data_IF_345445143805
#
_entry.id   IF_345445143805
#
_cell.length_a   1.000
_cell.length_b   1.000
_cell.length_c   1.000
_cell.angle_alpha   90.00
_cell.angle_beta   90.00
_cell.angle_gamma   90.00
#
_symmetry.space_group_name_H-M   'P 1'
#
loop_
_entity.id
_entity.type
_entity.pdbx_description
1 polymer ?
#
# COMPACT_ATOMS: atom_id res chain seq x y z
N UNK A 1 -16.41 -0.25 -16.91
CA UNK A 1 -15.32 -0.68 -16.52
C UNK A 1 -14.48 0.30 -15.42
N UNK A 2 -14.72 -0.29 -13.94
CA UNK A 2 -14.44 0.53 -12.67
C UNK A 2 -12.82 0.06 -12.99
N UNK A 3 -11.82 1.02 -13.08
CA UNK A 3 -10.87 1.26 -12.81
C UNK A 3 -9.98 0.47 -11.13
N UNK A 4 -8.95 0.57 -10.97
CA UNK A 4 -8.39 -0.75 -9.96
C UNK A 4 -8.79 0.29 -8.41
N UNK A 5 -9.38 1.28 -8.48
CA UNK A 5 -9.45 2.12 -7.31
C UNK A 5 -11.22 1.67 -7.43
N UNK A 6 -11.51 1.18 -7.93
CA UNK A 6 -13.14 0.61 -7.94
C UNK A 6 -12.67 -0.69 -7.09
N UNK A 7 -11.98 -1.59 -8.05
CA UNK A 7 -11.46 -2.67 -7.35
C UNK A 7 -11.47 -2.95 -5.79
N UNK A 8 -10.17 -2.42 -5.50
CA UNK A 8 -10.00 -2.41 -4.25
C UNK A 8 -11.31 -2.01 -3.21
N UNK A 9 -12.04 -0.62 -3.75
CA UNK A 9 -13.51 -0.23 -2.99
C UNK A 9 -14.68 -2.10 -2.76
N UNK A 10 -14.04 -2.73 -3.40
CA UNK A 10 -14.85 -3.93 -3.32
C UNK A 10 -14.65 -4.68 -2.47
N UNK A 11 -13.39 -4.78 -2.07
CA UNK A 11 -12.37 -5.38 -1.39
C UNK A 11 -13.16 -5.53 0.15
N UNK A 12 -13.99 -6.67 0.92
CA UNK A 12 -14.51 -6.69 2.21
C UNK A 12 -13.26 -7.82 2.80
N UNK A 13 -13.00 -7.31 3.52
CA UNK A 13 -11.38 -8.57 3.98
C UNK A 13 -11.09 -7.46 5.34
N UNK A 14 -10.77 -8.18 6.70
CA UNK A 14 -10.65 -7.48 7.84
C UNK A 14 -8.73 -6.94 7.95
N UNK A 15 -8.62 -7.58 6.92
CA UNK A 15 -7.03 -7.27 6.77
C UNK A 15 -6.50 -7.84 5.27
N UNK A 16 -5.58 -6.44 4.57
CA UNK A 16 -5.43 -6.48 2.84
C UNK A 16 -3.99 -6.53 2.98
N UNK A 17 -3.13 -7.09 2.63
CA UNK A 17 -1.22 -7.28 1.92
C UNK A 17 -1.51 -7.37 0.66
N UNK A 18 -0.14 -6.10 1.05
CA UNK A 18 0.05 -5.81 -0.49
C UNK A 18 2.11 -6.25 -0.20
N UNK A 19 2.03 -7.21 -1.45
CA UNK A 19 3.35 -8.26 -1.18
C UNK A 19 4.25 -7.24 -2.61
N UNK A 20 5.44 -7.08 -1.90
CA UNK A 20 6.01 -5.77 -2.80
C UNK A 20 7.40 -6.85 -2.87
N UNK A 21 7.43 -7.82 -2.47
CA UNK A 21 8.40 -9.15 -2.96
C UNK A 21 9.23 -8.84 -4.39
N UNK A 22 8.37 -8.74 -5.24
CA UNK A 22 8.53 -8.71 -6.62
C UNK A 22 8.59 -7.45 -7.23
N UNK A 23 8.50 -6.06 -6.26
CA UNK A 23 8.16 -4.64 -6.93
C UNK A 23 10.11 -4.02 -6.65
N UNK A 24 10.68 -4.01 -7.97
CA UNK A 24 12.34 -3.58 -8.48
C UNK A 24 12.63 -2.55 -7.45
N UNK A 25 11.13 -1.35 -7.86
CA UNK A 25 11.48 0.06 -7.64
C UNK A 25 10.04 0.69 -7.50
N UNK A 26 9.97 1.56 -6.17
CA UNK A 26 9.18 2.99 -6.23
C UNK A 26 9.72 4.16 -6.07
N UNK A 27 8.82 4.99 -6.58
CA UNK A 27 9.65 6.56 -6.55
C UNK A 27 8.03 7.35 -6.28
N UNK A 28 8.14 8.63 -6.27
CA UNK A 28 7.00 9.90 -5.95
C UNK A 28 5.24 9.22 -5.87
N UNK A 29 5.48 8.78 -7.48
CA UNK A 29 3.94 8.60 -7.91
C UNK A 29 3.91 6.99 -7.15
N UNK A 30 4.53 6.08 -7.26
CA UNK A 30 4.31 4.83 -6.60
C UNK A 30 3.88 5.33 -5.09
N UNK A 31 4.61 6.31 -4.81
CA UNK A 31 4.01 6.23 -3.30
C UNK A 31 2.85 7.06 -2.58
N UNK A 32 2.62 8.18 -3.68
CA UNK A 32 0.94 8.46 -4.33
C UNK A 32 0.33 7.70 -4.16
N UNK A 33 0.26 6.80 -5.51
CA UNK A 33 -0.78 5.73 -5.62
C UNK A 33 -1.08 4.56 -3.91
N UNK A 34 0.13 4.30 -3.63
CA UNK A 34 -0.29 3.33 -2.42
C UNK A 34 -1.08 3.83 -1.35
N UNK A 35 -0.65 5.63 -1.46
CA UNK A 35 -1.20 6.14 0.17
C UNK A 35 -3.01 6.30 -0.55
N UNK A 36 -3.28 6.59 -1.96
CA UNK A 36 -4.74 6.41 -2.61
C UNK A 36 -4.92 4.92 -2.40
N UNK A 37 -4.29 3.98 -2.70
CA UNK A 37 -5.08 3.07 -2.27
C UNK A 37 -5.20 2.50 -0.70
N UNK A 38 -4.15 2.44 0.06
CA UNK A 38 -5.12 3.13 1.46
C UNK A 38 -6.36 3.42 2.08
N UNK A 39 -6.10 4.49 1.35
CA UNK A 39 -7.61 5.37 1.53
C UNK A 39 -8.57 4.85 1.40
N UNK A 40 -8.63 3.96 0.38
CA UNK A 40 -9.87 3.63 -0.30
C UNK A 40 -10.06 1.91 0.26
N UNK A 41 -9.16 1.33 0.70
CA UNK A 41 -9.37 0.14 1.68
C UNK A 41 -9.67 0.48 2.99
N UNK A 42 -8.98 1.74 3.28
CA UNK A 42 -9.80 2.17 5.14
C UNK A 42 -11.09 2.66 5.12
N UNK A 43 -11.40 3.36 4.42
CA UNK A 43 -12.89 3.43 4.05
C UNK A 43 -13.51 3.01 4.22
N UNK A 44 -13.41 1.44 3.72
CA UNK A 44 -14.38 0.15 4.07
C UNK A 44 -14.74 -0.61 4.67
N UNK A 45 -14.23 0.27 6.05
CA UNK A 45 -14.59 -0.03 7.73
C UNK A 45 -13.20 -0.77 8.45
N UNK A 46 -13.19 -1.28 9.44
CA UNK A 46 -11.73 -1.97 9.99
C UNK A 46 -10.74 -2.89 9.55
N UNK A 47 -10.89 -2.52 8.13
CA UNK A 47 -9.77 -2.81 7.35
C UNK A 47 -8.15 -2.30 7.85
N UNK A 48 -7.58 -3.40 8.01
CA UNK A 48 -6.03 -3.02 8.40
C UNK A 48 -5.08 -3.30 6.48
N UNK A 49 -4.41 -2.65 6.04
CA UNK A 49 -3.53 -2.48 5.08
C UNK A 49 -2.12 -3.04 5.94
N UNK A 50 -1.55 -3.74 5.59
CA UNK A 50 0.36 -4.23 5.51
C UNK A 50 0.80 -4.26 4.52
N UNK A 51 2.00 -3.95 4.13
CA UNK A 51 3.38 -3.50 3.19
C UNK A 51 3.82 -4.82 3.53
N UNK A 52 3.85 -6.18 2.50
CA UNK A 52 4.71 -7.52 2.71
C UNK A 52 6.06 -7.35 2.04
N UNK A 53 6.91 -7.51 2.48
CA UNK A 53 8.50 -7.89 1.89
C UNK A 53 8.96 -6.95 0.57
N UNK A 54 8.90 -5.16 1.48
CA UNK A 54 9.52 -4.37 0.58
C UNK A 54 10.88 -4.68 0.82
N UNK A 55 12.13 -4.58 0.15
CA UNK A 55 13.37 -4.74 0.29
C UNK A 55 14.08 -3.90 -1.03
N UNK A 56 15.52 -3.53 -0.01
CA UNK A 56 16.45 -2.95 -1.03
C UNK A 56 16.04 -1.46 -0.95
N UNK A 57 16.30 -0.76 -2.30
CA UNK A 57 15.36 0.31 -2.34
C UNK A 57 14.11 0.82 -2.36
N UNK A 58 13.32 -0.02 -2.32
CA UNK A 58 11.70 0.10 -1.96
C UNK A 58 11.62 0.28 -0.56
N UNK A 59 12.59 -0.34 0.13
CA UNK A 59 12.29 -0.07 1.75
C UNK A 59 13.10 1.36 2.15
N UNK A 60 14.45 1.55 2.00
CA UNK A 60 14.79 2.92 1.52
C UNK A 60 13.82 3.61 1.38
N UNK A 61 13.31 3.98 0.29
CA UNK A 61 12.32 5.34 -0.23
C UNK A 61 11.38 4.98 0.66
N UNK A 62 10.54 4.17 1.58
CA UNK A 62 9.90 4.11 2.64
C UNK A 62 10.72 4.74 4.28
N UNK A 63 12.01 4.49 4.44
CA UNK A 63 12.35 4.60 5.41
C UNK A 63 12.77 6.93 5.60
N UNK A 64 13.33 6.66 4.18
CA UNK A 64 13.47 8.31 3.75
C UNK A 64 12.42 8.99 3.41
N UNK A 65 11.36 8.62 3.26
CA UNK A 65 9.83 9.20 3.59
C UNK A 65 9.21 9.17 4.38
N UNK A 66 8.22 10.17 4.71
CA UNK A 66 7.42 9.67 6.00
C UNK A 66 6.55 8.71 5.72
N UNK A 67 7.02 7.22 4.87
CA UNK A 67 5.94 6.41 4.44
C UNK A 67 6.13 5.14 6.08
N UNK A 68 7.67 5.27 6.60
CA UNK A 68 7.26 3.98 7.67
C UNK A 68 6.34 4.79 9.09
N UNK A 69 6.02 6.13 8.96
CA UNK A 69 5.09 6.16 9.68
C UNK A 69 3.55 6.11 9.47
N UNK A 70 3.25 6.09 8.03
CA UNK A 70 2.26 5.98 7.24
C UNK A 70 1.84 4.57 6.80
N UNK A 71 2.99 3.81 6.79
CA UNK A 71 2.29 1.96 6.68
C UNK A 71 3.57 0.98 7.42
N UNK A 72 1.89 -0.15 8.20
CA UNK A 72 2.38 -1.01 8.55
C UNK A 72 3.08 -1.89 7.98
N UNK A 73 4.13 -1.96 8.26
CA UNK A 73 5.11 -3.55 7.64
C UNK A 73 5.42 -5.25 8.55
N UNK A 74 4.81 -5.90 7.61
CA UNK A 74 5.38 -7.26 8.01
C UNK A 74 6.40 -8.35 7.28
#
# INVERSE_FOLDING_TARGET
>A
MEGLIGDLRSIRASRVIFDLSKVARVDSVGLGMLHLAKDEILGNGSTRLTLRGASGNVRRLFELTDGDSSFDFE
#
